data_IF_963129005938
#
_entry.id   IF_963129005938
#
_cell.length_a   1.000
_cell.length_b   1.000
_cell.length_c   1.000
_cell.angle_alpha   90.00
_cell.angle_beta   90.00
_cell.angle_gamma   90.00
#
_symmetry.space_group_name_H-M   'P 1'
#
loop_
_entity.id
_entity.type
_entity.pdbx_description
1 polymer ?
#
# COMPACT_ATOMS: atom_id res chain seq x y z
N UNK A 1 -1.59 -24.79 -29.31
CA UNK A 1 -3.01 -24.88 -28.14
C UNK A 1 -2.63 -24.21 -26.76
N UNK A 2 -1.81 -24.79 -26.24
CA UNK A 2 -0.98 -24.68 -24.62
C UNK A 2 -0.51 -23.02 -24.69
N UNK A 3 0.19 -22.62 -26.05
CA UNK A 3 0.89 -21.53 -25.75
C UNK A 3 -0.61 -19.98 -25.85
N UNK A 4 -1.87 -20.77 -26.58
CA UNK A 4 -2.29 -19.49 -26.75
C UNK A 4 -2.96 -19.70 -25.33
N UNK A 5 -3.81 -20.82 -24.56
CA UNK A 5 -4.28 -20.69 -23.46
C UNK A 5 -3.69 -19.73 -22.10
N UNK A 6 -2.38 -19.92 -22.53
CA UNK A 6 -1.35 -19.17 -21.09
C UNK A 6 -1.39 -17.80 -21.70
N UNK A 7 -1.28 -17.77 -22.89
CA UNK A 7 -1.21 -15.83 -22.93
C UNK A 7 -3.00 -15.50 -23.00
N UNK A 8 -3.96 -16.13 -23.36
CA UNK A 8 -5.18 -15.40 -22.70
C UNK A 8 -5.55 -15.14 -21.02
N UNK A 9 -4.89 -16.54 -20.19
CA UNK A 9 -4.92 -16.74 -18.80
C UNK A 9 -4.22 -15.71 -18.14
N UNK A 10 -2.54 -15.03 -18.98
CA UNK A 10 -2.13 -13.68 -18.51
C UNK A 10 -2.64 -12.71 -18.85
N UNK A 11 -3.36 -12.50 -19.83
CA UNK A 11 -4.43 -11.06 -20.64
C UNK A 11 -5.19 -11.00 -18.95
N UNK A 12 -6.04 -11.80 -18.60
CA UNK A 12 -7.35 -11.71 -17.94
C UNK A 12 -6.69 -11.57 -16.31
N UNK A 13 -5.61 -12.18 -16.12
CA UNK A 13 -4.96 -11.46 -14.79
C UNK A 13 -4.45 -10.63 -14.87
N UNK A 14 -4.11 -9.82 -15.74
CA UNK A 14 -3.59 -8.24 -15.54
C UNK A 14 -5.11 -7.34 -15.93
N UNK A 15 -6.03 -7.92 -16.37
CA UNK A 15 -6.73 -7.19 -16.27
C UNK A 15 -7.99 -6.94 -15.07
N UNK A 16 -8.38 -8.22 -14.63
CA UNK A 16 -9.03 -8.22 -13.10
C UNK A 16 -8.80 -7.58 -11.96
N UNK A 17 -7.44 -6.89 -11.49
CA UNK A 17 -7.37 -6.20 -10.69
C UNK A 17 -7.96 -5.03 -11.10
N UNK A 18 -7.85 -4.31 -12.36
CA UNK A 18 -8.53 -3.40 -12.53
C UNK A 18 -10.41 -3.16 -12.30
N UNK A 19 -10.99 -4.54 -12.97
CA UNK A 19 -12.38 -4.55 -12.54
C UNK A 19 -12.41 -4.13 -10.62
N UNK A 20 -11.72 -5.03 -9.66
CA UNK A 20 -11.45 -5.18 -8.06
C UNK A 20 -10.94 -3.89 -7.79
N UNK A 21 -10.04 -2.64 -8.77
CA UNK A 21 -9.91 -1.42 -8.01
C UNK A 21 -11.33 -0.93 -8.45
N UNK A 22 -11.98 -1.08 -9.81
CA UNK A 22 -13.41 -0.62 -10.03
C UNK A 22 -14.48 -0.53 -9.03
N UNK A 23 -14.46 -2.07 -8.46
CA UNK A 23 -15.60 -1.73 -7.63
C UNK A 23 -15.18 -1.27 -6.55
N UNK A 24 -13.87 -1.40 -5.75
CA UNK A 24 -14.08 -1.16 -4.61
C UNK A 24 -14.01 0.85 -4.47
N UNK A 25 -13.62 0.98 -5.87
CA UNK A 25 -13.97 2.64 -6.21
C UNK A 25 -15.47 2.84 -6.36
N UNK A 26 -16.45 2.09 -6.39
CA UNK A 26 -17.71 2.30 -6.61
C UNK A 26 -18.42 2.24 -5.24
N UNK A 27 -17.87 1.22 -4.33
CA UNK A 27 -17.83 0.81 -3.17
C UNK A 27 -17.76 1.99 -2.13
N UNK A 28 -16.37 2.41 -1.92
CA UNK A 28 -16.40 3.48 -1.00
C UNK A 28 -16.50 5.29 -1.58
N UNK A 29 -17.34 5.48 -2.44
CA UNK A 29 -17.66 6.77 -3.24
C UNK A 29 -18.27 7.57 -2.19
N UNK A 30 -19.11 6.89 -1.29
CA UNK A 30 -20.03 7.67 -0.52
C UNK A 30 -19.05 7.93 0.85
N UNK A 31 -18.36 7.34 0.70
CA UNK A 31 -17.83 7.57 2.17
C UNK A 31 -16.51 8.73 1.47
N UNK A 32 -15.64 8.30 0.70
CA UNK A 32 -14.78 9.94 0.03
C UNK A 32 -15.58 10.52 0.32
N UNK A 33 -16.75 10.79 -0.75
CA UNK A 33 -17.66 12.18 -1.33
C UNK A 33 -18.31 13.00 0.45
N UNK A 34 -18.54 11.80 1.61
CA UNK A 34 -18.61 12.55 2.82
C UNK A 34 -17.57 12.83 3.66
N UNK A 35 -15.91 12.00 3.22
CA UNK A 35 -14.89 12.61 3.66
C UNK A 35 -14.72 14.30 3.50
N UNK A 36 -14.78 14.32 2.11
CA UNK A 36 -14.13 15.39 1.84
C UNK A 36 -15.38 16.79 1.69
N UNK A 37 -16.53 16.36 1.98
CA UNK A 37 -17.84 17.26 2.48
C UNK A 37 -17.29 18.03 3.74
N UNK A 38 -16.64 17.04 4.87
CA UNK A 38 -16.70 16.93 6.32
C UNK A 38 -15.16 17.76 6.33
N UNK A 39 -13.87 17.59 5.64
CA UNK A 39 -12.68 17.88 5.50
C UNK A 39 -12.38 19.57 5.45
N UNK A 40 -12.09 19.94 7.32
CA UNK A 40 -11.63 21.56 7.59
C UNK A 40 -10.57 21.88 6.90
N UNK A 41 -9.49 20.34 7.47
CA UNK A 41 -7.67 20.30 6.85
C UNK A 41 -6.98 19.46 6.12
N UNK A 42 -6.21 19.57 5.73
CA UNK A 42 -5.54 18.61 4.61
C UNK A 42 -4.50 18.09 5.68
N UNK A 43 -4.66 16.86 6.25
CA UNK A 43 -3.39 16.34 6.75
C UNK A 43 -2.36 15.36 5.84
N UNK A 44 -1.42 14.88 6.56
CA UNK A 44 -0.36 14.10 5.64
C UNK A 44 -1.07 12.71 5.62
N UNK A 45 -2.11 12.28 6.55
CA UNK A 45 -2.45 11.00 6.53
C UNK A 45 -3.36 11.06 5.34
N UNK A 46 -4.06 12.13 4.82
CA UNK A 46 -5.31 12.33 3.80
C UNK A 46 -4.50 12.58 2.03
N UNK A 47 -3.12 13.24 2.45
CA UNK A 47 -2.26 13.32 1.45
C UNK A 47 -1.78 11.80 0.42
N UNK A 48 -1.21 11.13 1.09
CA UNK A 48 -0.84 9.70 1.07
C UNK A 48 -2.52 8.89 0.68
N UNK A 49 -3.43 9.03 1.46
CA UNK A 49 -4.40 8.33 0.69
C UNK A 49 -4.94 8.81 -0.57
N UNK A 50 -4.83 10.42 -1.08
CA UNK A 50 -5.04 10.72 -2.38
C UNK A 50 -3.93 9.59 -3.45
N UNK A 51 -2.46 10.44 -3.13
CA UNK A 51 -1.75 9.48 -3.66
C UNK A 51 -1.91 7.83 -3.82
N UNK A 52 -2.31 7.31 -3.23
CA UNK A 52 -2.46 5.57 -2.66
C UNK A 52 -3.93 5.65 -3.68
N UNK A 53 -4.98 6.39 -3.82
CA UNK A 53 -5.99 5.92 -4.26
C UNK A 53 -6.06 6.49 -5.54
N UNK A 54 -5.69 7.62 -6.90
CA UNK A 54 -5.69 8.30 -7.87
C UNK A 54 -4.61 7.70 -8.44
N UNK A 55 -3.12 7.53 -8.53
CA UNK A 55 -2.21 7.59 -9.20
C UNK A 55 -1.93 5.84 -9.56
N UNK A 56 -3.09 4.88 -9.02
CA UNK A 56 -3.24 3.39 -9.74
C UNK A 56 -4.12 3.98 -10.92
N UNK A 57 -4.64 4.94 -11.08
CA UNK A 57 -5.18 4.86 -12.32
C UNK A 57 -4.04 5.30 -13.52
N UNK A 58 -3.61 6.48 -14.00
CA UNK A 58 -2.43 6.26 -14.76
C UNK A 58 -1.89 5.16 -14.73
N UNK A 59 -1.14 4.35 -14.08
CA UNK A 59 -0.51 2.87 -14.52
C UNK A 59 -1.51 2.02 -14.63
N UNK A 60 -3.14 1.77 -14.27
CA UNK A 60 -3.65 0.59 -14.95
C UNK A 60 -4.38 1.44 -16.65
N UNK A 61 -4.07 2.76 -17.07
CA UNK A 61 -3.97 3.14 -18.30
C UNK A 61 -3.07 2.42 -19.32
N UNK A 62 -1.93 3.03 -18.46
CA UNK A 62 -0.65 2.37 -19.33
C UNK A 62 -0.61 1.11 -19.25
N UNK A 63 -0.90 0.13 -18.13
CA UNK A 63 -0.58 -1.23 -18.64
C UNK A 63 -1.70 -1.51 -19.87
N UNK A 64 -3.11 -1.09 -19.97
CA UNK A 64 -4.08 -1.46 -20.76
C UNK A 64 -3.53 -0.66 -21.72
N UNK A 65 -2.52 0.12 -22.25
CA UNK A 65 -2.21 0.82 -23.81
C UNK A 65 -1.17 0.25 -24.30
N UNK A 66 -0.21 -0.32 -23.59
CA UNK A 66 1.13 -1.29 -23.25
C UNK A 66 0.54 -2.58 -23.88
N UNK A 67 -0.81 -3.38 -23.81
CA UNK A 67 -1.44 -4.23 -23.92
C UNK A 67 -2.02 -4.19 -25.36
N UNK A 68 -2.81 -3.43 -25.79
CA UNK A 68 -3.57 -3.16 -26.59
C UNK A 68 -2.82 -2.04 -27.83
N UNK A 69 -1.77 -1.49 -27.93
CA UNK A 69 -1.12 -1.11 -28.90
C UNK A 69 0.52 -1.10 -29.20
N UNK A 70 0.46 -1.45 -30.13
CA UNK A 70 1.87 -1.38 -31.06
C UNK A 70 2.61 -0.58 -30.72
N UNK A 71 3.50 -0.47 -29.60
CA UNK A 71 4.72 0.42 -29.43
C UNK A 71 5.69 1.26 -30.16
N UNK A 72 6.12 2.12 -30.38
CA UNK A 72 6.74 3.45 -30.65
C UNK A 72 8.16 3.57 -29.39
N UNK A 73 9.20 3.32 -30.11
CA UNK A 73 10.20 3.29 -28.55
C UNK A 73 10.36 4.13 -27.95
N UNK A 74 10.04 5.53 -28.70
CA UNK A 74 9.14 6.52 -27.30
C UNK A 74 8.38 6.11 -26.61
N UNK A 75 7.23 5.62 -26.95
CA UNK A 75 5.78 5.44 -26.11
C UNK A 75 6.55 4.31 -25.15
N UNK A 76 7.12 3.55 -25.79
CA UNK A 76 7.76 2.66 -24.41
C UNK A 76 8.31 3.29 -23.14
N UNK A 77 9.20 3.56 -23.27
CA UNK A 77 10.26 4.80 -22.62
C UNK A 77 8.88 5.64 -21.65
N UNK A 78 8.08 6.47 -22.20
CA UNK A 78 7.30 7.02 -21.58
C UNK A 78 6.49 6.17 -20.58
N UNK A 79 5.59 5.08 -21.51
CA UNK A 79 4.99 4.27 -20.27
C UNK A 79 5.84 3.72 -18.91
N UNK A 80 6.61 3.43 -19.46
CA UNK A 80 7.17 2.73 -18.23
C UNK A 80 7.94 3.35 -17.19
N UNK A 81 7.72 4.47 -17.45
CA UNK A 81 8.15 5.63 -16.46
C UNK A 81 7.18 6.12 -15.84
N UNK A 82 6.08 6.38 -16.16
CA UNK A 82 4.30 6.72 -15.80
C UNK A 82 4.42 5.33 -14.92
N UNK A 83 4.35 4.01 -15.31
CA UNK A 83 4.38 3.15 -14.25
C UNK A 83 5.05 2.96 -12.93
N UNK A 84 6.58 3.04 -13.55
CA UNK A 84 7.49 3.33 -12.45
C UNK A 84 7.45 4.36 -11.70
N UNK A 85 7.03 5.37 -11.91
CA UNK A 85 7.18 6.80 -10.96
C UNK A 85 5.54 6.25 -10.21
N UNK A 86 4.14 5.71 -10.47
CA UNK A 86 3.32 5.73 -10.11
C UNK A 86 4.01 4.69 -9.00
N UNK A 87 4.32 3.16 -9.28
CA UNK A 87 4.46 2.24 -7.94
C UNK A 87 5.47 3.12 -7.14
N UNK A 88 6.04 3.57 -7.57
CA UNK A 88 7.00 4.65 -6.30
C UNK A 88 6.02 5.37 -5.18
N UNK A 89 4.94 5.74 -5.79
CA UNK A 89 4.41 7.04 -4.98
C UNK A 89 3.22 6.06 -3.94
N UNK A 90 2.98 5.28 -4.78
CA UNK A 90 1.55 3.96 -4.16
C UNK A 90 2.26 3.03 -3.34
N UNK A 91 3.64 2.71 -3.53
CA UNK A 91 4.32 2.14 -2.41
C UNK A 91 4.46 2.90 -1.04
N UNK A 92 5.09 4.06 -1.29
CA UNK A 92 5.39 5.42 -0.22
C UNK A 92 4.07 5.57 0.29
N UNK A 93 3.14 5.86 -0.10
CA UNK A 93 1.78 6.39 0.62
C UNK A 93 1.00 5.04 1.13
N UNK A 94 1.28 4.05 0.95
CA UNK A 94 -0.01 2.82 1.48
C UNK A 94 1.16 2.24 2.99
N UNK A 95 2.42 2.17 2.38
CA UNK A 95 3.62 1.97 3.67
C UNK A 95 3.38 3.23 4.33
N UNK A 96 3.33 4.51 4.04
CA UNK A 96 3.42 5.61 5.40
C UNK A 96 2.19 5.34 5.64
N UNK A 97 0.53 4.98 5.25
CA UNK A 97 -0.16 4.46 5.90
C UNK A 97 -0.28 3.57 7.14
N UNK A 98 0.32 2.58 6.42
CA UNK A 98 0.55 0.98 7.51
C UNK A 98 1.60 1.62 8.73
N UNK A 99 2.59 2.85 8.44
CA UNK A 99 3.18 2.99 9.48
C UNK A 99 2.25 4.26 10.35
N UNK A 100 1.77 5.32 9.86
CA UNK A 100 0.99 5.61 10.74
C UNK A 100 -0.24 5.19 11.83
N UNK A 101 -0.98 3.92 11.32
CA UNK A 101 -1.64 3.24 12.10
C UNK A 101 -0.82 2.34 12.97
N UNK A 102 0.77 2.10 12.67
CA UNK A 102 1.20 1.31 13.37
C UNK A 102 1.62 2.66 14.93
N UNK A 103 2.17 3.78 14.26
CA UNK A 103 2.48 4.32 15.20
C UNK A 103 1.27 5.13 16.35
N UNK A 104 -0.10 4.97 16.15
CA UNK A 104 -1.04 5.24 16.73
C UNK A 104 -1.43 4.03 17.77
N UNK A 105 -1.12 2.92 17.86
CA UNK A 105 -1.14 1.45 18.50
C UNK A 105 0.31 1.91 19.69
N UNK A 106 1.52 2.59 19.51
CA UNK A 106 2.59 2.47 20.02
C UNK A 106 2.87 3.90 20.71
N UNK A 107 1.47 4.76 20.77
CA UNK A 107 1.68 6.17 20.99
C UNK A 107 2.54 6.56 22.12
N UNK A 108 2.68 5.29 23.42
CA UNK A 108 3.42 6.00 24.38
C UNK A 108 4.75 5.48 24.07
N UNK A 109 5.37 4.69 23.39
CA UNK A 109 6.73 3.99 23.02
C UNK A 109 7.60 4.79 22.81
N UNK A 110 8.20 5.40 22.86
CA UNK A 110 9.31 6.52 22.02
C UNK A 110 10.14 5.82 21.50
N UNK A 111 10.71 4.90 21.65
CA UNK A 111 11.60 3.57 21.22
C UNK A 111 11.35 3.15 19.93
N UNK A 112 10.08 2.75 20.23
CA UNK A 112 9.38 1.59 18.84
C UNK A 112 9.08 2.86 17.68
N UNK A 113 7.96 3.93 18.26
CA UNK A 113 8.07 5.13 17.48
C UNK A 113 9.21 5.66 16.40
N UNK A 114 10.14 6.03 17.28
CA UNK A 114 11.57 5.94 16.19
C UNK A 114 12.18 5.00 15.54
N UNK A 115 12.31 3.67 16.13
CA UNK A 115 12.42 2.61 15.15
C UNK A 115 11.60 2.09 13.87
N UNK A 116 10.40 2.44 14.26
CA UNK A 116 9.41 2.45 12.37
C UNK A 116 9.60 3.49 12.12
N UNK A 117 10.02 4.92 12.92
CA UNK A 117 10.09 5.99 11.32
C UNK A 117 11.35 5.99 10.63
N UNK A 118 12.23 5.51 11.51
CA UNK A 118 13.89 5.26 10.91
C UNK A 118 13.46 4.01 9.65
N UNK A 119 12.68 2.58 10.14
CA UNK A 119 12.79 1.96 9.38
C UNK A 119 11.96 2.44 8.14
N UNK A 120 10.94 3.00 8.05
CA UNK A 120 10.64 3.20 6.89
C UNK A 120 10.83 4.41 5.76
N UNK A 121 12.03 5.56 6.77
CA UNK A 121 13.02 6.03 6.17
C UNK A 121 14.03 5.40 5.09
N UNK A 122 14.28 4.33 5.84
CA UNK A 122 15.43 3.73 4.85
C UNK A 122 14.87 2.70 3.89
N UNK A 123 13.31 2.26 3.57
CA UNK A 123 12.59 1.70 3.09
C UNK A 123 12.37 2.06 2.07
N UNK A 124 11.91 3.49 2.18
CA UNK A 124 12.14 4.88 1.36
C UNK A 124 12.51 5.27 0.70
N UNK A 125 14.23 5.43 1.09
CA UNK A 125 15.27 5.89 0.23
C UNK A 125 15.30 4.48 -0.31
N UNK A 126 15.54 3.51 -0.32
CA UNK A 126 15.77 2.51 -0.92
C UNK A 126 15.31 1.95 -1.65
N UNK A 127 13.35 2.22 -1.97
CA UNK A 127 12.69 2.08 -2.85
C UNK A 127 13.08 3.67 -4.73
N UNK A 128 12.81 4.54 -3.86
CA UNK A 128 13.32 5.32 -4.65
C UNK A 128 14.94 5.25 -5.02
N UNK A 129 15.84 4.92 -4.58
CA UNK A 129 17.11 4.69 -5.39
C UNK A 129 17.05 3.42 -6.59
N UNK A 130 16.37 2.36 -5.71
CA UNK A 130 16.21 1.32 -6.69
C UNK A 130 15.63 1.63 -8.10
N UNK A 131 14.53 2.25 -8.33
CA UNK A 131 13.71 2.83 -9.47
C UNK A 131 14.09 3.97 -9.97
N UNK A 132 15.35 4.98 -9.36
CA UNK A 132 15.74 6.01 -9.82
C UNK A 132 17.21 5.27 -11.00
N UNK A 133 17.84 3.85 -10.46
CA UNK A 133 18.47 3.03 -11.37
C UNK A 133 17.98 2.76 -12.36
N UNK A 134 16.43 2.14 -12.48
CA UNK A 134 15.82 1.87 -13.11
C UNK A 134 15.40 2.61 -14.19
N UNK A 135 15.42 3.63 -14.14
CA UNK A 135 15.08 4.64 -15.28
C UNK A 135 15.73 4.61 -16.62
N UNK A 136 17.01 4.60 -16.44
CA UNK A 136 18.09 4.80 -17.52
C UNK A 136 18.07 3.13 -18.28
N UNK A 137 18.04 2.06 -17.31
CA UNK A 137 18.05 0.77 -18.52
C UNK A 137 16.92 0.40 -18.96
N UNK A 138 15.64 1.19 -18.41
CA UNK A 138 14.40 0.99 -19.12
C UNK A 138 14.80 1.54 -20.63
N UNK A 139 15.41 3.18 -20.29
CA UNK A 139 15.68 3.56 -21.69
C UNK A 139 16.37 3.10 -23.09
N UNK A 140 17.17 2.23 -22.58
CA UNK A 140 18.52 1.69 -22.98
C UNK A 140 17.93 0.32 -23.19
N UNK A 141 16.52 -0.61 -22.90
CA UNK A 141 15.99 -1.49 -23.21
C UNK A 141 14.53 -1.29 -24.32
N UNK A 142 14.13 0.03 -24.48
CA UNK A 142 13.23 -0.01 -25.38
C UNK A 142 13.69 0.79 -26.73
N UNK A 143 15.15 1.10 -26.70
CA UNK A 143 15.92 1.50 -28.27
C UNK A 143 16.65 0.01 -28.53
N UNK A 144 16.90 -0.48 -27.69
CA UNK A 144 18.01 -0.85 -28.53
C UNK A 144 17.33 -2.39 -29.57
N UNK A 145 18.11 -2.22 -30.47
CA UNK A 145 17.96 -3.67 -31.84
C UNK A 145 18.60 -5.19 -31.14
N UNK A 146 19.81 -5.17 -30.63
CA UNK A 146 20.29 -6.04 -30.83
C UNK A 146 19.94 -7.37 -29.56
N UNK A 147 19.93 -8.41 -30.01
CA UNK A 147 19.44 -9.66 -28.73
C UNK A 147 20.16 -9.82 -27.75
N UNK A 148 21.26 -10.13 -27.43
CA UNK A 148 22.12 -10.18 -26.81
C UNK A 148 22.09 -9.54 -25.71
N UNK A 149 22.47 -8.09 -26.00
CA UNK A 149 22.60 -6.78 -24.66
C UNK A 149 21.38 -6.52 -24.23
N UNK A 150 20.28 -7.13 -24.82
CA UNK A 150 18.82 -6.75 -24.44
C UNK A 150 18.26 -8.04 -23.55
N UNK A 151 19.18 -8.57 -22.93
CA UNK A 151 18.80 -10.16 -22.00
C UNK A 151 19.68 -9.27 -20.70
N UNK A 152 20.37 -9.07 -20.59
CA UNK A 152 21.32 -8.82 -19.38
C UNK A 152 20.37 -7.50 -18.91
N UNK A 153 20.40 -6.40 -19.97
CA UNK A 153 19.78 -5.50 -19.28
C UNK A 153 18.23 -5.36 -18.92
N UNK A 154 17.25 -6.84 -19.19
CA UNK A 154 16.05 -6.98 -18.78
C UNK A 154 16.20 -7.82 -17.34
N UNK A 155 17.23 -8.27 -17.54
CA UNK A 155 17.32 -9.86 -16.16
C UNK A 155 17.50 -8.86 -15.02
N UNK A 156 19.04 -7.73 -15.54
CA UNK A 156 19.24 -6.23 -14.37
C UNK A 156 17.73 -6.01 -14.00
N UNK A 157 16.90 -5.10 -14.86
CA UNK A 157 15.70 -4.57 -14.35
C UNK A 157 15.00 -5.54 -13.19
N UNK A 158 14.75 -6.50 -13.87
CA UNK A 158 13.49 -7.78 -12.65
C UNK A 158 14.30 -7.96 -11.59
N UNK A 159 15.95 -7.75 -11.35
CA UNK A 159 16.53 -7.61 -10.45
C UNK A 159 16.45 -6.85 -9.22
N UNK A 160 16.19 -5.59 -9.99
CA UNK A 160 15.84 -4.43 -8.98
C UNK A 160 14.66 -4.35 -8.38
N UNK A 161 13.54 -4.50 -9.85
CA UNK A 161 11.71 -4.61 -9.09
C UNK A 161 12.09 -5.69 -8.39
N UNK A 162 12.73 -6.67 -8.33
CA UNK A 162 12.80 -8.04 -7.72
C UNK A 162 12.79 -7.44 -6.04
N UNK A 163 14.11 -6.73 -5.94
CA UNK A 163 14.59 -5.78 -4.83
C UNK A 163 13.82 -4.93 -4.03
N UNK A 164 13.35 -4.05 -4.72
CA UNK A 164 12.20 -3.41 -4.64
C UNK A 164 10.83 -4.00 -3.45
N UNK A 165 10.35 -4.93 -4.35
CA UNK A 165 9.11 -6.45 -4.06
C UNK A 165 9.79 -7.10 -2.35
N UNK A 166 11.61 -7.12 -2.30
CA UNK A 166 11.81 -7.86 -1.16
C UNK A 166 11.85 -6.51 0.30
N UNK A 167 12.10 -5.09 -0.47
CA UNK A 167 12.48 -4.36 0.54
C UNK A 167 10.85 -3.67 1.51
N UNK A 168 9.95 -4.10 0.60
CA UNK A 168 8.55 -3.36 0.63
C UNK A 168 7.93 -4.91 1.45
N UNK A 169 8.16 -5.94 1.33
CA UNK A 169 7.86 -7.11 1.53
C UNK A 169 8.54 -7.13 3.35
N UNK A 170 9.85 -6.98 3.79
CA UNK A 170 10.25 -6.76 4.77
C UNK A 170 9.88 -5.51 5.49
N UNK A 171 9.38 -4.71 5.05
CA UNK A 171 8.85 -3.13 5.76
C UNK A 171 7.03 -4.00 6.41
N UNK A 172 6.97 -4.63 5.69
CA UNK A 172 5.37 -5.10 5.89
C UNK A 172 5.59 -6.39 6.92
N UNK A 173 6.23 -7.20 6.81
CA UNK A 173 6.45 -8.00 8.26
C UNK A 173 6.70 -7.73 9.18
N UNK A 174 8.28 -6.86 9.37
CA UNK A 174 7.89 -5.75 10.43
C UNK A 174 6.99 -5.61 10.96
N UNK A 175 6.07 -4.67 10.44
CA UNK A 175 5.03 -4.11 10.98
C UNK A 175 3.93 -4.79 11.57
N UNK A 176 3.69 -6.13 10.53
CA UNK A 176 2.98 -7.49 10.96
C UNK A 176 3.60 -7.99 12.44
N UNK A 177 4.62 -7.96 12.39
CA UNK A 177 5.28 -8.52 13.64
C UNK A 177 5.18 -7.73 15.13
N UNK A 178 5.87 -6.09 14.87
CA UNK A 178 5.45 -5.67 15.87
C UNK A 178 4.02 -5.06 16.21
N UNK A 179 2.86 -5.16 15.12
CA UNK A 179 1.25 -5.47 15.68
C UNK A 179 0.96 -6.27 16.77
N UNK A 180 1.46 -7.55 16.01
CA UNK A 180 1.36 -8.92 16.65
C UNK A 180 2.52 -8.96 18.14
N UNK A 181 2.90 -8.10 18.88
CA UNK A 181 3.98 -8.29 19.45
C UNK A 181 3.07 -7.45 20.55
N UNK A 182 2.12 -6.31 19.90
CA UNK A 182 1.54 -5.38 20.93
C UNK A 182 0.40 -6.36 21.21
N UNK A 183 -0.49 -6.94 20.05
CA UNK A 183 -1.41 -7.39 20.77
C UNK A 183 -1.46 -8.64 21.71
N UNK A 184 -0.12 -9.49 21.64
CA UNK A 184 0.50 -10.45 22.97
C UNK A 184 0.27 -9.61 24.33
N UNK A 185 1.06 -8.17 24.22
CA UNK A 185 1.60 -8.02 25.18
C UNK A 185 0.23 -7.30 25.99
N UNK A 186 -0.84 -6.75 25.28
CA UNK A 186 -2.11 -6.06 25.76
C UNK A 186 -3.39 -7.90 26.06
N UNK A 187 -2.72 -8.74 25.25
CA UNK A 187 -3.61 -9.97 26.33
C UNK A 187 -2.78 -10.81 27.35
N UNK A 188 -1.81 -10.44 28.08
CA UNK A 188 -0.69 -10.51 28.87
C UNK A 188 -1.51 -10.03 30.39
N UNK A 189 -1.85 -8.22 29.70
CA UNK A 189 -1.91 -7.53 31.21
C UNK A 189 -2.95 -7.33 30.80
N UNK A 190 -3.63 -7.86 32.21
CA UNK A 190 -5.22 -8.15 31.99
C UNK A 190 -5.97 -6.82 32.03
N UNK A 191 -5.76 -5.56 31.85
CA UNK A 191 -6.73 -4.42 31.11
C UNK A 191 -7.80 -4.25 30.79
N UNK A 192 -8.92 -5.08 31.14
CA UNK A 192 -10.12 -5.79 30.07
C UNK A 192 -10.82 -4.43 29.27
N UNK A 193 -10.73 -2.95 30.00
CA UNK A 193 -11.45 -1.95 29.68
C UNK A 193 -10.86 -0.68 28.43
N UNK A 194 -9.61 -1.23 28.34
CA UNK A 194 -8.90 0.03 26.89
C UNK A 194 -9.11 -1.13 25.52
N UNK A 195 -9.27 -2.50 25.44
CA UNK A 195 -8.94 -3.11 25.17
C UNK A 195 -9.71 -3.37 23.75
N UNK A 196 -10.89 -2.73 23.58
CA UNK A 196 -11.64 -3.27 22.39
C UNK A 196 -11.31 -2.81 21.12
N UNK A 197 -11.44 -1.45 21.25
CA UNK A 197 -10.60 -0.58 20.31
C UNK A 197 -9.16 -1.03 19.73
N UNK A 198 -8.38 -1.28 20.89
CA UNK A 198 -7.07 -1.69 20.31
C UNK A 198 -6.51 -2.82 20.02
N UNK A 199 -7.67 -3.61 20.34
CA UNK A 199 -7.80 -4.63 19.83
C UNK A 199 -8.59 -5.40 18.68
N UNK A 200 -9.68 -4.42 18.04
CA UNK A 200 -9.98 -4.31 16.77
C UNK A 200 -9.37 -3.82 15.98
N UNK A 201 -8.52 -2.25 16.09
CA UNK A 201 -7.71 -2.01 15.52
C UNK A 201 -6.43 -2.44 15.01
N UNK A 202 -5.75 -3.28 15.81
CA UNK A 202 -5.02 -4.17 15.92
C UNK A 202 -5.22 -5.22 14.92
N UNK A 203 -6.59 -5.87 15.19
CA UNK A 203 -6.88 -7.54 13.91
C UNK A 203 -6.84 -6.54 12.67
N UNK A 204 -7.63 -5.49 12.56
CA UNK A 204 -7.40 -4.80 11.28
C UNK A 204 -6.23 -4.38 10.65
N UNK A 205 -5.31 -3.88 11.33
CA UNK A 205 -3.82 -3.32 11.17
C UNK A 205 -2.86 -4.76 10.35
N UNK A 206 -3.44 -5.65 11.13
CA UNK A 206 -2.68 -7.30 11.15
C UNK A 206 -3.04 -7.71 9.94
N UNK A 207 -4.37 -7.91 9.45
CA UNK A 207 -5.10 -8.32 8.36
C UNK A 207 -4.87 -7.71 6.86
N UNK A 208 -4.63 -6.16 7.16
CA UNK A 208 -3.57 -5.41 5.94
C UNK A 208 -2.23 -5.50 6.21
N UNK A 209 -1.71 -5.62 6.89
CA UNK A 209 0.20 -5.66 6.90
C UNK A 209 0.16 -7.20 6.34
N UNK A 210 -0.51 -8.11 6.66
CA UNK A 210 -0.57 -9.31 6.27
C UNK A 210 -0.63 -10.16 4.54
N UNK A 211 -2.08 -9.07 4.55
CA UNK A 211 -2.49 -9.17 2.84
C UNK A 211 -1.33 -8.81 2.02
N UNK A 212 -0.62 -7.51 2.28
CA UNK A 212 0.25 -6.89 1.54
C UNK A 212 1.50 -7.97 1.63
N UNK A 213 2.14 -8.05 2.46
CA UNK A 213 3.21 -9.10 2.78
C UNK A 213 2.56 -10.12 1.86
N UNK A 214 1.77 -11.08 2.02
CA UNK A 214 1.46 -12.53 1.10
C UNK A 214 1.46 -11.74 -0.72
N UNK A 215 1.28 -10.98 -0.99
CA UNK A 215 0.94 -10.00 -2.42
C UNK A 215 2.65 -9.48 -2.92
N UNK A 216 3.43 -9.00 -1.86
CA UNK A 216 4.77 -8.80 -1.84
C UNK A 216 5.61 -9.97 -2.24
N UNK A 217 5.36 -11.23 -1.32
CA UNK A 217 6.09 -12.40 -1.93
C UNK A 217 5.70 -12.82 -2.49
N UNK A 218 4.14 -12.93 -3.48
CA UNK A 218 4.03 -13.12 -4.60
C UNK A 218 4.20 -12.98 -5.85
N UNK A 219 4.93 -11.41 -5.89
CA UNK A 219 5.61 -10.57 -6.45
C UNK A 219 7.03 -11.21 -6.71
N UNK A 220 7.63 -11.43 -5.67
CA UNK A 220 9.47 -11.64 -5.42
C UNK A 220 9.06 -12.95 -5.70
N UNK A 221 8.07 -13.95 -6.14
CA UNK A 221 8.23 -15.22 -6.74
C UNK A 221 8.28 -15.52 -7.95
N UNK A 222 7.31 -14.62 -8.47
CA UNK A 222 7.32 -14.37 -10.38
C UNK A 222 8.32 -13.61 -10.62
N UNK A 223 9.05 -12.78 -9.83
CA UNK A 223 10.61 -12.49 -10.52
C UNK A 223 11.02 -13.11 -10.42
N UNK A 224 11.43 -14.44 -9.20
CA UNK A 224 12.83 -14.93 -9.19
C UNK A 224 12.47 -16.40 -10.15
N UNK A 225 11.61 -16.52 -10.74
CA UNK A 225 11.08 -18.00 -11.21
C UNK A 225 11.58 -17.42 -12.81
N UNK A 226 12.41 -18.00 -13.27
CA UNK A 226 12.86 -18.03 -14.79
C UNK A 226 11.55 -18.41 -15.75
N UNK A 227 10.31 -18.01 -15.97
CA UNK A 227 9.36 -18.25 -16.60
C UNK A 227 9.28 -17.71 -18.38
N UNK A 228 9.78 -18.64 -19.19
CA UNK A 228 10.09 -17.99 -20.40
C UNK A 228 8.63 -17.55 -20.94
N UNK A 229 7.67 -17.14 -20.24
CA UNK A 229 5.82 -17.52 -20.50
C UNK A 229 5.59 -15.95 -20.62
N UNK A 230 6.33 -14.93 -20.25
CA UNK A 230 6.05 -13.43 -19.48
C UNK A 230 5.03 -13.53 -18.78
N UNK A 231 5.16 -13.99 -17.72
CA UNK A 231 4.60 -14.27 -16.10
C UNK A 231 5.08 -13.21 -15.19
N UNK A 232 6.81 -12.55 -15.52
CA UNK A 232 7.36 -11.92 -15.01
C UNK A 232 6.06 -10.89 -14.62
N UNK A 233 5.97 -10.09 -13.40
CA UNK A 233 5.46 -9.24 -12.75
C UNK A 233 3.90 -9.44 -13.09
N UNK A 234 3.49 -10.47 -13.28
CA UNK A 234 1.95 -10.44 -13.63
C UNK A 234 1.06 -10.63 -12.49
N UNK A 235 1.68 -10.20 -11.32
CA UNK A 235 1.34 -10.08 -9.82
C UNK A 235 1.44 -8.38 -9.21
N UNK A 236 2.78 -7.64 -10.43
CA UNK A 236 2.51 -6.38 -9.78
C UNK A 236 1.20 -5.51 -9.93
N UNK A 237 0.21 -5.45 -10.99
CA UNK A 237 -0.77 -4.80 -11.07
C UNK A 237 -1.69 -5.05 -9.72
N UNK A 238 -1.77 -6.64 -8.95
CA UNK A 238 -2.50 -6.61 -7.88
C UNK A 238 -2.27 -6.39 -6.92
N UNK A 239 -0.86 -6.09 -6.76
CA UNK A 239 -0.43 -5.24 -5.54
C UNK A 239 -0.55 -3.86 -5.75
N UNK A 240 -0.78 -3.51 -6.63
CA UNK A 240 -0.73 -1.86 -6.68
C UNK A 240 -2.55 -1.34 -6.50
N UNK A 241 -3.34 -2.51 -7.06
CA UNK A 241 -4.47 -2.78 -6.77
C UNK A 241 -4.93 -2.51 -5.20
N UNK A 242 -4.24 -3.75 -4.48
CA UNK A 242 -4.90 -4.07 -2.68
C UNK A 242 -4.04 -2.79 -2.37
N UNK A 243 -2.89 -2.41 -2.20
CA UNK A 243 -2.41 -1.15 -1.99
C UNK A 243 -3.50 0.15 -1.95
N UNK A 244 -3.90 0.69 -3.64
CA UNK A 244 -5.27 1.34 -3.01
C UNK A 244 -6.18 1.24 -2.51
N UNK A 245 -6.32 -0.49 -2.27
CA UNK A 245 -7.94 -0.22 -1.92
C UNK A 245 -7.83 -0.68 -0.23
N UNK A 246 -6.34 -1.31 -0.05
CA UNK A 246 -6.00 -1.39 1.80
C UNK A 246 -5.69 0.22 2.34
N UNK A 247 -5.12 1.00 1.28
CA UNK A 247 -5.22 2.66 2.11
C UNK A 247 -6.53 3.06 2.37
N UNK A 248 -7.37 2.82 1.55
CA UNK A 248 -8.78 3.35 1.85
C UNK A 248 -9.61 2.83 2.80
N UNK A 249 -9.40 1.75 3.41
CA UNK A 249 -9.90 1.05 4.41
C UNK A 249 -8.86 1.62 5.53
N UNK A 250 -7.97 1.42 5.64
CA UNK A 250 -6.92 2.46 6.88
C UNK A 250 -7.30 3.66 6.86
N UNK A 251 -7.29 3.99 6.16
CA UNK A 251 -7.88 5.77 6.63
C UNK A 251 -9.35 5.65 6.98
N UNK A 252 -10.32 5.14 6.34
CA UNK A 252 -11.85 5.27 7.35
C UNK A 252 -11.97 4.41 8.42
N UNK A 253 -10.73 3.39 8.37
CA UNK A 253 -10.38 2.73 9.63
C UNK A 253 -10.23 3.78 11.07
N UNK A 254 -8.75 4.66 10.60
CA UNK A 254 -8.32 5.72 11.54
C UNK A 254 -9.56 6.89 11.65
N UNK A 255 -10.32 7.35 10.86
CA UNK A 255 -11.17 8.58 11.13
C UNK A 255 -12.36 7.78 12.29
N UNK A 256 -12.65 6.71 11.84
CA UNK A 256 -13.75 6.34 12.42
C UNK A 256 -13.23 5.85 13.93
N UNK A 257 -11.91 5.48 14.09
CA UNK A 257 -11.24 5.39 15.62
C UNK A 257 -11.15 7.44 16.38
N UNK A 258 -10.23 8.38 15.49
CA UNK A 258 -10.80 9.22 16.03
C UNK A 258 -12.24 9.91 16.28
N UNK A 259 -12.81 10.14 15.63
CA UNK A 259 -14.38 10.58 15.91
C UNK A 259 -14.85 9.69 17.46
N UNK A 260 -14.42 8.38 17.48
CA UNK A 260 -15.07 8.05 18.33
C UNK A 260 -14.36 8.18 20.19
N UNK A 261 -12.64 8.28 19.85
CA UNK A 261 -12.46 9.70 20.90
C UNK A 261 -12.94 10.77 21.01
N UNK A 262 -12.94 11.62 20.27
CA UNK A 262 -13.63 12.81 20.02
C UNK A 262 -14.77 12.78 20.82
N UNK A 263 -15.97 11.91 20.80
CA UNK A 263 -16.96 11.96 21.26
C UNK A 263 -17.38 11.29 22.46
N UNK A 264 -16.26 10.17 23.40
CA UNK A 264 -15.97 9.70 24.81
C UNK A 264 -15.35 10.70 25.07
N UNK A 265 -14.42 11.77 24.93
CA UNK A 265 -14.19 12.79 25.59
C UNK A 265 -15.23 13.94 25.06
N UNK A 266 -15.97 14.11 24.79
CA UNK A 266 -17.13 15.09 25.09
C UNK A 266 -18.17 14.63 25.97
N UNK A 267 -18.32 13.49 25.83
CA UNK A 267 -19.18 12.18 26.63
C UNK A 267 -18.59 12.79 28.20
N UNK A 268 -17.32 12.53 28.40
CA UNK A 268 -16.58 12.85 29.35
C UNK A 268 -16.78 13.94 30.17
N UNK A 269 -16.43 14.80 29.40
CA UNK A 269 -17.25 15.87 29.77
C UNK A 269 -18.51 16.69 30.55
N UNK A 270 -19.21 16.02 29.97
CA UNK A 270 -20.37 16.07 30.06
C UNK A 270 -21.07 15.41 31.49
N UNK A 271 -20.30 14.01 31.57
CA UNK A 271 -20.82 13.58 32.81
C UNK A 271 -19.84 13.89 33.93
N UNK A 272 -19.04 14.97 33.81
CA UNK A 272 -18.39 15.59 35.02
C UNK A 272 -18.93 16.73 35.24
N UNK A 273 -19.89 17.77 34.64
CA UNK A 273 -20.61 18.70 34.56
C UNK A 273 -22.02 18.31 35.66
N UNK A 274 -22.57 17.03 35.75
CA UNK A 274 -23.73 16.45 36.20
C UNK A 274 -23.75 16.24 37.76
N UNK A 275 -22.58 16.30 38.28
CA UNK A 275 -22.17 15.88 39.83
C UNK A 275 -22.21 16.91 41.04
N UNK A 276 -22.69 18.37 40.73
CA UNK A 276 -23.02 19.15 41.34
C UNK A 276 -24.52 20.12 41.21
N UNK A 277 -25.41 19.31 41.51
CA UNK A 277 -26.77 19.90 42.25
C UNK A 277 -26.73 18.50 43.03
N UNK A 278 -27.61 19.12 43.89
CA UNK A 278 -28.27 18.53 45.68
C UNK A 278 -27.71 17.75 46.36
N UNK A 279 -26.87 18.72 46.99
CA UNK A 279 -27.06 18.74 48.23
C UNK A 279 -27.09 19.97 49.22
N UNK A 280 -28.87 20.95 49.42
CA UNK A 280 -28.67 22.04 50.15
C UNK A 280 -30.22 21.69 50.27
N UNK A 281 -30.33 20.92 51.41
CA UNK A 281 -31.28 21.90 52.53
C UNK A 281 -31.45 20.60 53.69
#
# INVERSE_FOLDING_TARGET
>A
MVLLHTQRTIKYLRAAPAAIWALDYCLTLEHEVHMFSSMGRWGITTVMFIVARYVPIPWIISEIYVTLVMQSPQMCSITYQISGVSLVLILLATEGLLLMRTLALWHNNKKIRRFLLASYLVTAISTVTCIAITFPLLKSACVSTSTQSNIEVVTRLEHLLMGVFINTALFEFMVAAITIYHSMLLRSDDMYTLCTLASTLSKGSLLYALSLFVISVANIVTFFLPISGGYSGITDTFQVVLHGVLASRILFDLRDADQSKEDSFCLSDLQFGSHTVYTAT
#
